data_IF_400394169405
#
_entry.id   IF_400394169405
#
_cell.length_a   1.000
_cell.length_b   1.000
_cell.length_c   1.000
_cell.angle_alpha   90.00
_cell.angle_beta   90.00
_cell.angle_gamma   90.00
#
_symmetry.space_group_name_H-M   'P 1'
#
loop_
_entity.id
_entity.type
_entity.pdbx_description
1 polymer ?
#
# COMPACT_ATOMS: atom_id res chain seq x y z
N UNK A 1 -19.03 -22.16 -9.62
CA UNK A 1 -18.75 -22.12 -8.47
C UNK A 1 -19.59 -20.85 -8.01
N UNK A 2 -20.01 -21.27 -6.67
CA UNK A 2 -20.96 -20.24 -6.02
C UNK A 2 -21.33 -20.72 -4.87
N UNK A 3 -20.92 -20.07 -3.59
CA UNK A 3 -21.56 -20.70 -2.53
C UNK A 3 -19.98 -20.86 -1.45
N UNK A 4 -19.16 -19.91 -0.52
CA UNK A 4 -18.97 -19.62 0.26
C UNK A 4 -18.76 -18.50 1.14
N UNK A 5 -20.19 -18.30 1.21
CA UNK A 5 -21.00 -16.92 1.80
C UNK A 5 -22.21 -17.24 3.45
N UNK A 6 -22.07 -18.54 3.71
CA UNK A 6 -23.23 -18.51 4.93
C UNK A 6 -22.10 -19.85 5.69
N UNK A 7 -21.63 -19.19 6.93
CA UNK A 7 -21.52 -19.54 8.32
C UNK A 7 -21.01 -18.70 8.60
N UNK A 8 -21.80 -17.24 9.17
CA UNK A 8 -20.97 -16.07 10.14
C UNK A 8 -22.24 -16.59 11.48
N UNK A 9 -21.62 -17.70 11.98
CA UNK A 9 -22.17 -18.04 13.33
C UNK A 9 -21.99 -16.99 14.12
N UNK A 10 -22.59 -16.06 14.33
CA UNK A 10 -23.23 -14.86 15.05
C UNK A 10 -22.53 -15.37 16.77
N UNK A 11 -21.20 -15.13 17.08
CA UNK A 11 -20.56 -15.33 18.57
C UNK A 11 -21.93 -14.96 19.27
N UNK A 12 -22.64 -16.12 20.17
CA UNK A 12 -23.30 -15.57 21.58
C UNK A 12 -22.30 -14.87 22.25
N UNK A 13 -22.88 -13.58 22.86
CA UNK A 13 -21.64 -12.97 23.50
C UNK A 13 -21.93 -13.99 24.97
N UNK A 14 -20.68 -14.27 25.15
CA UNK A 14 -20.29 -14.35 26.51
C UNK A 14 -20.79 -13.87 27.70
N UNK A 15 -22.16 -14.94 28.14
CA UNK A 15 -22.59 -14.53 28.92
C UNK A 15 -21.88 -14.32 30.45
N UNK A 16 -21.61 -13.26 30.70
CA UNK A 16 -20.80 -12.28 31.95
C UNK A 16 -21.73 -13.08 32.89
N UNK A 17 -21.46 -14.50 33.79
CA UNK A 17 -22.15 -14.65 34.45
C UNK A 17 -21.73 -13.71 35.99
N UNK A 18 -23.19 -13.27 36.51
CA UNK A 18 -23.42 -12.37 37.56
C UNK A 18 -23.02 -12.80 38.34
N UNK A 19 -22.37 -12.17 39.85
CA UNK A 19 -21.48 -12.73 40.79
C UNK A 19 -22.58 -13.48 42.01
N UNK A 20 -22.54 -14.11 42.38
CA UNK A 20 -23.82 -15.10 43.26
C UNK A 20 -24.19 -14.11 44.49
N UNK A 21 -23.27 -13.37 44.83
CA UNK A 21 -23.10 -12.56 45.88
C UNK A 21 -24.58 -11.82 45.65
N UNK A 22 -24.61 -11.26 44.24
CA UNK A 22 -25.88 -10.07 43.92
C UNK A 22 -27.16 -10.40 43.90
N UNK A 23 -27.27 -12.06 44.13
CA UNK A 23 -28.60 -12.09 44.50
C UNK A 23 -29.15 -11.83 45.72
N UNK A 24 -28.30 -11.65 46.69
CA UNK A 24 -28.49 -11.03 48.00
C UNK A 24 -27.96 -9.62 48.63
N UNK A 25 -27.64 -8.98 47.57
CA UNK A 25 -27.27 -8.01 47.48
C UNK A 25 -28.24 -6.44 47.96
N UNK A 26 -27.78 -5.48 48.27
CA UNK A 26 -28.83 -4.20 48.90
C UNK A 26 -28.55 -3.54 47.00
N UNK A 27 -29.64 -2.66 47.22
CA UNK A 27 -30.18 -2.25 46.00
C UNK A 27 -29.00 -1.14 45.56
N UNK A 28 -28.26 -0.50 46.54
CA UNK A 28 -27.01 0.21 46.52
C UNK A 28 -25.72 -0.61 46.01
N UNK A 29 -25.86 -1.67 46.57
CA UNK A 29 -24.69 -2.77 46.18
C UNK A 29 -24.59 -3.07 44.62
N UNK A 30 -26.27 -3.16 44.54
CA UNK A 30 -26.20 -3.59 43.00
C UNK A 30 -25.95 -2.44 42.04
N UNK A 31 -26.84 -1.42 42.34
CA UNK A 31 -26.11 0.21 41.64
C UNK A 31 -24.57 0.01 41.51
N UNK A 32 -23.54 -0.14 42.63
CA UNK A 32 -22.57 0.11 42.80
C UNK A 32 -21.77 -0.86 41.81
N UNK A 33 -22.57 -2.22 41.62
CA UNK A 33 -22.22 -3.29 40.87
C UNK A 33 -22.02 -2.87 39.09
N UNK A 34 -23.11 -2.16 38.69
CA UNK A 34 -23.55 -2.10 38.03
C UNK A 34 -22.52 -0.90 37.18
N UNK A 35 -22.21 0.24 38.25
CA UNK A 35 -21.11 1.22 37.45
C UNK A 35 -19.98 0.68 37.27
N UNK A 36 -19.79 -0.35 38.22
CA UNK A 36 -18.39 -1.07 38.27
C UNK A 36 -18.28 -1.95 37.03
N UNK A 37 -19.00 -2.43 36.70
CA UNK A 37 -19.01 -3.10 35.06
C UNK A 37 -19.16 -2.43 34.40
N UNK A 38 -19.91 -1.47 33.97
CA UNK A 38 -19.86 -0.45 33.35
C UNK A 38 -18.44 0.24 32.66
N UNK A 39 -17.66 0.43 33.72
CA UNK A 39 -16.61 0.88 33.73
C UNK A 39 -15.17 -0.19 33.46
N UNK A 40 -15.49 -1.27 33.81
CA UNK A 40 -14.86 -2.41 33.41
C UNK A 40 -14.48 -2.59 31.54
N UNK A 41 -16.19 -2.37 31.20
CA UNK A 41 -16.22 -2.94 30.00
C UNK A 41 -15.70 -2.07 29.27
N UNK A 42 -16.03 -0.71 29.70
CA UNK A 42 -15.40 0.46 28.77
C UNK A 42 -13.81 0.65 28.56
N UNK A 43 -13.03 0.47 29.66
CA UNK A 43 -11.41 0.21 29.92
C UNK A 43 -11.39 -0.71 29.21
N UNK A 44 -11.94 -2.14 29.19
CA UNK A 44 -11.68 -3.16 28.53
C UNK A 44 -11.52 -2.80 26.66
N UNK A 45 -12.73 -2.27 26.51
CA UNK A 45 -12.81 -1.67 25.09
C UNK A 45 -11.78 -0.54 24.65
N UNK A 46 -11.40 0.23 25.78
CA UNK A 46 -10.47 1.23 25.38
C UNK A 46 -9.10 0.38 25.17
N UNK A 47 -8.66 -0.44 25.75
CA UNK A 47 -7.07 -0.97 26.13
C UNK A 47 -7.48 -2.02 24.32
N UNK A 48 -8.40 -2.98 24.47
CA UNK A 48 -8.67 -3.76 23.06
C UNK A 48 -8.37 -2.57 21.84
N UNK A 49 -8.89 -1.41 21.24
CA UNK A 49 -8.78 -0.44 20.88
C UNK A 49 -7.05 -0.16 20.08
N UNK A 50 -6.40 -0.68 21.19
CA UNK A 50 -5.46 0.12 21.21
C UNK A 50 -4.73 1.45 22.07
N UNK A 51 -5.70 2.07 22.30
CA UNK A 51 -5.48 3.12 22.88
C UNK A 51 -4.39 3.23 23.92
N UNK A 52 -3.23 4.45 24.27
CA UNK A 52 -2.29 4.12 25.31
C UNK A 52 -2.94 4.89 26.95
N UNK A 53 -3.62 4.08 27.32
CA UNK A 53 -4.18 4.07 28.62
C UNK A 53 -2.70 4.03 30.08
N UNK A 54 -2.17 4.75 30.68
CA UNK A 54 -1.49 4.87 31.64
C UNK A 54 -1.85 4.45 33.22
N UNK A 55 -1.07 4.18 33.87
CA UNK A 55 -1.76 3.36 35.34
C UNK A 55 -2.53 3.49 35.88
N UNK A 56 -3.46 4.85 36.45
CA UNK A 56 -5.01 4.07 36.96
C UNK A 56 -6.13 4.06 36.08
N UNK A 57 -5.95 4.45 35.02
CA UNK A 57 -6.74 4.34 33.91
C UNK A 57 -7.36 3.02 33.32
N UNK A 58 -6.25 2.09 33.70
CA UNK A 58 -6.55 0.56 33.24
C UNK A 58 -6.47 -0.20 34.47
N UNK A 59 -7.00 0.84 36.33
CA UNK A 59 -7.96 -0.03 36.89
C UNK A 59 -9.38 0.51 37.18
N UNK A 60 -10.30 -0.08 37.64
CA UNK A 60 -11.21 0.48 38.33
C UNK A 60 -11.26 1.39 38.92
N UNK A 61 -11.61 2.37 39.33
CA UNK A 61 -11.49 3.35 40.22
C UNK A 61 -12.45 3.69 41.22
N UNK A 62 -12.25 3.15 42.30
CA UNK A 62 -13.58 3.26 43.18
C UNK A 62 -14.02 4.24 43.62
N UNK A 63 -13.41 5.59 43.57
CA UNK A 63 -13.93 7.15 43.93
C UNK A 63 -14.91 7.16 42.55
N UNK A 64 -14.50 6.76 41.39
CA UNK A 64 -15.40 7.34 39.95
C UNK A 64 -16.52 6.11 39.78
N UNK A 65 -16.46 4.72 40.70
CA UNK A 65 -17.71 4.33 40.95
C UNK A 65 -19.02 4.68 41.51
N UNK A 66 -18.14 5.02 42.81
CA UNK A 66 -19.06 5.95 43.97
C UNK A 66 -19.56 7.20 43.58
N UNK A 67 -18.51 8.00 42.87
CA UNK A 67 -19.34 9.44 42.10
C UNK A 67 -20.04 8.96 41.26
N UNK A 68 -19.71 7.83 40.50
CA UNK A 68 -21.30 7.51 39.29
C UNK A 68 -22.63 7.59 40.03
N UNK A 69 -22.33 6.52 40.88
CA UNK A 69 -23.30 5.63 41.79
C UNK A 69 -24.27 7.22 42.94
N UNK A 70 -23.65 8.12 42.59
CA UNK A 70 -24.07 9.24 43.83
C UNK A 70 -23.81 8.94 44.97
N UNK A 71 -22.19 7.76 45.61
CA UNK A 71 -22.44 7.70 47.21
C UNK A 71 -21.23 7.71 47.43
N UNK A 72 -20.79 7.52 48.87
CA UNK A 72 -19.71 8.09 49.53
C UNK A 72 -18.67 6.64 48.86
N UNK A 73 -17.29 6.77 48.58
CA UNK A 73 -16.49 6.04 48.30
C UNK A 73 -16.45 5.06 49.32
N UNK A 74 -16.38 5.99 50.85
CA UNK A 74 -16.72 4.23 51.95
C UNK A 74 -17.29 2.92 51.75
N UNK A 75 -18.55 2.91 51.10
CA UNK A 75 -19.51 1.88 50.57
C UNK A 75 -18.97 1.53 49.86
N UNK A 76 -17.65 1.51 48.88
CA UNK A 76 -17.08 0.45 48.39
C UNK A 76 -15.74 -0.15 49.26
N UNK A 77 -15.30 0.03 50.38
CA UNK A 77 -14.48 -0.26 51.30
C UNK A 77 -14.54 -1.93 51.91
N UNK A 78 -13.54 -2.84 51.66
CA UNK A 78 -13.44 -3.86 51.97
C UNK A 78 -14.18 -4.54 53.24
N UNK A 79 -14.45 -3.28 54.44
CA UNK A 79 -15.02 -3.31 55.24
C UNK A 79 -16.66 -3.24 55.27
N UNK A 80 -17.36 -2.84 54.30
CA UNK A 80 -18.35 -2.34 54.03
C UNK A 80 -18.76 -3.30 53.34
N UNK A 81 -18.10 -3.76 52.06
CA UNK A 81 -18.80 -4.56 50.94
C UNK A 81 -18.02 -5.33 50.80
N UNK A 82 -17.35 -6.23 51.31
CA UNK A 82 -15.94 -7.27 50.80
C UNK A 82 -15.99 -7.72 49.83
N UNK A 83 -17.65 -8.44 49.26
CA UNK A 83 -17.56 -8.89 47.82
C UNK A 83 -16.94 -7.83 46.63
N UNK A 84 -17.87 -6.67 46.46
CA UNK A 84 -17.52 -6.10 45.78
C UNK A 84 -16.18 -5.30 45.63
N UNK A 85 -15.86 -5.41 46.55
CA UNK A 85 -14.28 -4.80 46.37
C UNK A 85 -13.40 -5.53 46.15
N UNK A 86 -13.62 -7.02 46.86
CA UNK A 86 -12.61 -8.04 46.02
C UNK A 86 -12.86 -8.23 44.49
N UNK A 87 -14.61 -8.18 43.59
CA UNK A 87 -14.56 -8.27 42.37
C UNK A 87 -13.86 -7.22 41.50
N UNK A 88 -13.91 -5.74 42.26
CA UNK A 88 -13.27 -4.50 41.81
C UNK A 88 -11.44 -4.68 41.31
N UNK A 89 -11.14 -5.14 42.83
CA UNK A 89 -9.69 -6.20 42.35
C UNK A 89 -9.36 -6.98 41.76
N UNK A 90 -10.57 -8.17 41.33
CA UNK A 90 -10.09 -9.12 40.35
C UNK A 90 -10.02 -8.83 39.35
N UNK A 91 -11.25 -7.46 38.91
CA UNK A 91 -10.93 -7.06 37.07
C UNK A 91 -10.36 -6.45 37.04
N UNK A 92 -9.93 -5.26 38.36
CA UNK A 92 -8.55 -4.33 38.15
C UNK A 92 -7.23 -5.12 37.52
N UNK A 93 -7.26 -6.56 38.17
CA UNK A 93 -5.95 -7.09 37.90
C UNK A 93 -6.18 -7.51 36.14
N UNK A 94 -7.21 -8.23 35.87
CA UNK A 94 -7.47 -8.55 34.43
C UNK A 94 -7.17 -7.61 33.54
N UNK A 95 -7.56 -6.33 33.81
CA UNK A 95 -7.41 -5.61 32.95
C UNK A 95 -6.16 -5.23 32.79
N UNK A 96 -5.16 -5.14 33.85
CA UNK A 96 -3.83 -5.05 33.98
C UNK A 96 -3.19 -5.98 33.20
N UNK A 97 -3.10 -7.37 33.15
CA UNK A 97 -3.19 -8.41 32.55
C UNK A 97 -2.93 -8.25 31.05
N UNK A 98 -4.33 -7.84 30.23
CA UNK A 98 -4.77 -7.69 29.17
C UNK A 98 -3.86 -6.57 28.56
N UNK A 99 -3.67 -5.55 29.21
CA UNK A 99 -2.78 -4.02 28.39
C UNK A 99 -1.24 -4.64 28.36
N UNK A 100 -0.88 -5.80 29.50
CA UNK A 100 0.40 -6.11 29.59
C UNK A 100 0.62 -7.07 28.22
N UNK A 101 0.13 -7.67 27.74
CA UNK A 101 -0.49 -8.71 26.93
C UNK A 101 -0.52 -7.98 25.48
N UNK A 102 -1.21 -6.78 25.24
CA UNK A 102 -1.61 -6.29 24.56
C UNK A 102 0.25 -5.39 24.25
N UNK A 103 0.54 -5.15 25.22
CA UNK A 103 2.20 -4.47 24.90
C UNK A 103 3.15 -5.15 24.50
N UNK A 104 2.99 -6.58 24.55
CA UNK A 104 3.91 -7.39 24.79
C UNK A 104 4.59 -7.71 22.94
N UNK A 105 3.03 -8.33 22.97
CA UNK A 105 2.27 -8.21 21.67
C UNK A 105 2.83 -7.47 20.58
N UNK A 106 3.23 -5.82 20.53
CA UNK A 106 3.31 -5.09 19.83
C UNK A 106 4.91 -4.77 19.73
N UNK A 107 5.83 -4.80 20.72
CA UNK A 107 7.10 -5.02 20.92
C UNK A 107 7.62 -5.83 19.88
N UNK A 108 7.05 -7.07 19.94
CA UNK A 108 7.30 -8.25 19.06
C UNK A 108 7.13 -7.99 17.48
N UNK A 109 6.88 -7.14 17.34
CA UNK A 109 6.01 -6.65 15.66
C UNK A 109 7.08 -5.61 15.04
N UNK A 110 7.87 -4.55 16.47
CA UNK A 110 8.71 -3.85 15.59
C UNK A 110 10.05 -4.52 15.24
N UNK A 111 9.93 -4.06 13.96
CA UNK A 111 11.34 -4.56 13.41
C UNK A 111 12.21 -4.01 13.79
N UNK A 112 13.65 -4.31 13.89
CA UNK A 112 14.93 -4.22 14.68
C UNK A 112 15.49 -2.87 13.83
N UNK A 113 16.07 -1.98 14.22
CA UNK A 113 16.89 -0.67 13.24
C UNK A 113 17.59 -1.30 12.02
N UNK A 114 18.45 -2.75 12.14
CA UNK A 114 19.30 -3.43 11.61
C UNK A 114 18.47 -4.00 10.72
N UNK A 115 17.25 -4.52 10.97
CA UNK A 115 16.75 -5.32 10.13
C UNK A 115 16.21 -4.00 8.77
N UNK A 116 15.69 -2.68 9.56
CA UNK A 116 14.66 -2.09 9.06
C UNK A 116 16.47 -1.19 7.89
N UNK A 117 17.80 -1.28 8.17
CA UNK A 117 18.52 -0.74 7.70
C UNK A 117 19.24 -1.64 6.33
N UNK A 118 18.83 -3.18 6.72
CA UNK A 118 19.10 -4.06 5.17
C UNK A 118 17.94 -4.18 4.42
N UNK A 119 16.43 -4.05 4.68
CA UNK A 119 15.42 -3.97 4.13
C UNK A 119 15.47 -2.68 2.44
N UNK A 120 16.14 -1.26 3.60
CA UNK A 120 16.59 -0.45 2.95
C UNK A 120 17.53 -0.07 1.55
N UNK A 121 19.16 -1.00 2.23
CA UNK A 121 19.85 -1.84 0.90
C UNK A 121 19.20 -2.07 0.30
N UNK A 122 18.55 -3.02 0.44
CA UNK A 122 18.01 -3.71 -0.77
C UNK A 122 17.07 -3.60 -1.55
N UNK A 123 16.11 -2.77 -0.68
CA UNK A 123 15.06 -2.00 -1.65
C UNK A 123 16.30 -0.61 -2.73
N UNK A 124 17.03 -0.22 -2.12
CA UNK A 124 18.13 0.64 -2.62
C UNK A 124 18.66 0.15 -4.03
N UNK A 125 19.37 -0.63 -4.02
CA UNK A 125 19.61 -2.08 -5.15
C UNK A 125 18.71 -2.14 -6.03
N UNK A 126 17.37 -2.83 -5.46
CA UNK A 126 16.27 -3.07 -6.39
C UNK A 126 15.90 -1.82 -7.34
N UNK A 127 15.73 -0.63 -6.72
CA UNK A 127 15.57 0.94 -7.24
C UNK A 127 16.72 1.13 -8.43
N UNK A 128 18.06 1.03 -8.26
CA UNK A 128 19.34 1.04 -9.10
C UNK A 128 19.18 0.35 -10.69
N UNK A 129 18.67 -1.38 -9.83
CA UNK A 129 18.58 -1.99 -11.19
C UNK A 129 17.32 -1.55 -12.13
N UNK A 130 16.25 -1.41 -11.29
CA UNK A 130 15.47 -1.20 -12.24
C UNK A 130 15.52 0.60 -13.14
N UNK A 131 16.28 1.02 -12.67
CA UNK A 131 16.66 2.85 -13.46
C UNK A 131 17.70 2.23 -14.55
N UNK A 132 18.77 1.63 -13.79
CA UNK A 132 19.83 0.92 -14.89
C UNK A 132 18.93 0.59 -16.18
N UNK A 133 17.91 -0.51 -15.86
CA UNK A 133 16.58 -1.20 -17.35
C UNK A 133 15.93 -0.50 -17.72
N UNK A 134 15.42 0.65 -17.25
CA UNK A 134 14.97 2.07 -18.03
C UNK A 134 15.89 3.06 -18.67
N UNK A 135 16.74 3.21 -17.99
CA UNK A 135 17.71 4.12 -19.03
C UNK A 135 18.07 2.81 -20.74
N UNK A 136 18.53 1.32 -20.31
CA UNK A 136 18.93 0.73 -21.45
C UNK A 136 17.96 0.64 -22.14
N UNK A 137 16.55 0.87 -21.88
CA UNK A 137 15.13 0.93 -23.26
C UNK A 137 14.89 2.07 -23.29
N UNK A 138 15.38 3.14 -23.05
CA UNK A 138 15.25 4.24 -23.26
C UNK A 138 16.40 4.79 -24.60
N UNK A 139 17.79 3.95 -24.33
CA UNK A 139 19.10 4.35 -25.16
C UNK A 139 18.86 3.50 -26.06
N UNK A 140 18.18 2.12 -26.46
CA UNK A 140 17.79 1.38 -27.24
C UNK A 140 16.71 2.18 -28.17
N UNK A 141 15.49 3.07 -27.69
CA UNK A 141 14.56 2.98 -28.39
C UNK A 141 15.03 4.48 -29.28
N UNK A 142 15.74 5.40 -28.42
CA UNK A 142 16.42 6.71 -28.80
C UNK A 142 17.01 6.19 -30.42
N UNK A 143 17.88 5.29 -30.01
CA UNK A 143 19.50 4.67 -31.17
C UNK A 143 17.94 4.35 -32.19
N UNK A 144 17.11 3.36 -31.76
CA UNK A 144 16.31 2.83 -32.76
C UNK A 144 15.74 3.78 -33.75
N UNK A 145 15.25 4.89 -33.52
CA UNK A 145 14.74 6.25 -33.93
C UNK A 145 15.57 6.62 -35.13
N UNK A 146 16.41 6.60 -34.44
CA UNK A 146 18.08 7.73 -35.10
C UNK A 146 17.88 6.61 -36.34
N UNK A 147 18.43 5.53 -35.99
CA UNK A 147 18.61 4.62 -37.03
C UNK A 147 17.60 4.49 -37.90
N UNK A 148 16.19 4.44 -38.02
CA UNK A 148 15.28 4.39 -38.85
C UNK A 148 15.17 5.57 -39.40
N UNK A 149 15.68 6.89 -38.99
CA UNK A 149 15.14 8.35 -39.91
C UNK A 149 16.57 8.26 -40.59
N UNK A 150 18.13 7.36 -40.61
CA UNK A 150 19.03 7.40 -41.09
C UNK A 150 18.71 7.01 -42.20
N UNK A 151 18.45 5.75 -42.18
CA UNK A 151 17.59 4.99 -43.10
C UNK A 151 16.49 5.05 -44.20
N UNK A 152 15.67 5.99 -43.65
CA UNK A 152 14.54 6.79 -44.69
C UNK A 152 15.39 8.01 -45.52
N UNK A 153 16.36 8.50 -44.80
CA UNK A 153 17.62 9.69 -45.62
C UNK A 153 17.94 9.03 -46.49
N UNK A 154 18.87 8.38 -46.19
CA UNK A 154 19.76 6.98 -47.57
C UNK A 154 19.00 6.74 -48.36
N UNK A 155 17.54 5.88 -48.40
CA UNK A 155 16.78 5.39 -48.95
C UNK A 155 16.23 6.48 -49.74
N UNK A 156 15.92 8.11 -49.42
CA UNK A 156 15.37 9.49 -50.20
C UNK A 156 16.71 9.41 -51.38
N UNK A 157 17.71 9.53 -50.96
CA UNK A 157 18.93 9.70 -51.90
C UNK A 157 19.26 8.76 -52.82
N UNK A 158 19.07 7.56 -52.38
CA UNK A 158 19.17 6.32 -53.54
C UNK A 158 18.49 6.98 -54.40
N UNK A 159 16.69 7.02 -54.16
CA UNK A 159 15.82 7.48 -54.83
C UNK A 159 16.41 8.19 -55.99
N UNK A 160 16.44 9.25 -55.60
CA UNK A 160 17.10 10.67 -56.10
C UNK A 160 17.97 10.18 -56.97
N UNK A 161 19.20 9.79 -56.53
CA UNK A 161 20.54 9.25 -57.89
C UNK A 161 20.18 8.57 -58.34
N UNK A 162 19.10 7.12 -58.24
CA UNK A 162 18.56 6.39 -59.15
C UNK A 162 17.70 7.33 -60.33
N UNK A 163 17.19 8.41 -60.39
CA UNK A 163 16.00 8.82 -61.03
C UNK A 163 16.84 9.99 -61.68
N UNK A 164 17.93 10.77 -61.12
CA UNK A 164 19.17 11.36 -61.91
C UNK A 164 19.69 10.14 -63.13
N UNK A 165 20.03 9.05 -62.20
CA UNK A 165 20.73 8.31 -63.72
C UNK A 165 20.29 8.73 -64.37
N UNK A 166 18.70 7.49 -64.42
CA UNK A 166 17.63 7.13 -65.47
C UNK A 166 17.62 8.36 -66.50
N UNK A 167 17.66 9.64 -65.56
CA UNK A 167 17.33 11.09 -66.72
C UNK A 167 18.47 11.50 -67.65
N UNK A 168 19.66 11.16 -66.81
CA UNK A 168 20.87 11.13 -67.48
C UNK A 168 20.92 10.35 -68.86
N UNK A 169 20.73 8.87 -68.60
CA UNK A 169 20.87 8.10 -69.32
C UNK A 169 19.70 8.38 -70.63
N UNK A 170 18.63 8.22 -70.16
CA UNK A 170 17.60 8.88 -71.57
C UNK A 170 18.43 10.16 -72.28
N UNK A 171 18.85 11.36 -71.35
CA UNK A 171 19.63 12.77 -72.21
C UNK A 171 20.42 12.02 -73.25
N UNK A 172 21.75 10.91 -72.88
CA UNK A 172 22.63 10.36 -73.37
C UNK A 172 21.79 9.75 -74.83
N UNK A 173 20.94 8.99 -74.61
CA UNK A 173 19.73 8.09 -75.68
C UNK A 173 19.58 9.17 -76.70
N UNK A 174 19.19 10.02 -76.78
CA UNK A 174 18.27 11.45 -77.33
C UNK A 174 19.52 12.39 -78.11
N UNK A 175 21.00 12.38 -77.48
CA UNK A 175 22.17 13.05 -77.74
C UNK A 175 22.52 11.98 -78.87
N UNK A 176 22.77 10.52 -78.65
CA UNK A 176 23.32 10.08 -79.39
C UNK A 176 22.00 9.33 -80.81
N UNK A 177 20.95 9.76 -80.59
CA UNK A 177 19.86 9.40 -81.79
C UNK A 177 20.06 10.87 -82.19
N UNK A 178 20.18 11.98 -82.46
CA UNK A 178 20.40 13.55 -82.84
C UNK A 178 21.63 13.16 -83.62
N UNK A 179 22.65 12.91 -82.77
CA UNK A 179 23.62 12.66 -83.66
C UNK A 179 23.95 11.93 -84.97
N UNK A 180 23.19 10.95 -84.84
CA UNK A 180 23.01 9.77 -85.80
C UNK A 180 22.09 10.47 -86.99
N UNK A 181 21.59 11.09 -86.70
CA UNK A 181 20.49 12.00 -87.53
C UNK A 181 21.17 13.11 -88.20
N UNK A 182 22.10 14.40 -87.54
CA UNK A 182 22.97 14.55 -88.58
C UNK A 182 24.11 14.30 -88.98
N UNK A 183 24.71 13.04 -88.81
CA UNK A 183 25.46 12.06 -89.33
C UNK A 183 24.71 11.84 -90.83
N UNK A 184 23.70 11.15 -91.14
CA UNK A 184 22.78 10.83 -91.86
C UNK A 184 22.80 11.98 -93.06
N UNK A 185 22.71 13.23 -92.70
CA UNK A 185 22.11 14.46 -93.00
C UNK A 185 23.44 14.85 -93.70
N UNK A 186 24.46 14.86 -92.84
CA UNK A 186 25.90 15.37 -93.65
C UNK A 186 26.21 14.45 -94.96
N UNK A 187 26.51 13.39 -94.67
CA UNK A 187 26.35 12.51 -95.84
C UNK A 187 25.26 12.23 -97.13
N UNK A 188 24.35 12.82 -96.84
CA UNK A 188 23.56 12.97 -97.87
C UNK A 188 23.78 14.06 -98.60
N UNK A 189 23.82 15.23 -98.02
CA UNK A 189 25.05 16.72 -98.29
C UNK A 189 26.17 16.48 -99.26
N UNK A 190 26.61 15.53 -98.87
CA UNK A 190 27.98 15.21 -99.31
C UNK A 190 27.59 14.46 -100.72
N UNK A 191 26.76 14.08 -101.29
CA UNK A 191 26.16 13.25 -102.27
C UNK A 191 25.32 14.18 -103.11
N UNK A 192 25.14 15.39 -102.95
CA UNK A 192 24.27 16.16 -103.30
C UNK A 192 24.91 17.18 -104.37
N UNK A 193 26.74 17.30 -104.13
CA UNK A 193 27.44 18.21 -104.38
C UNK A 193 28.39 17.55 -105.34
#
# INVERSE_FOLDING_TARGET
>A
MMSRLLNYEKKRSISTEEPDWLINATPLQKKLYLEAKKQFETKKATIESGQLSEGKDRKIVASAVADAANCDKSYISKRKNPDLHKWIEDRSEELLALAQSKRQSNIARRKTAEEVRKENEQLKQHNLAERNLDYVALAEALLGNTLIEAYKNVSAELAELRHENQSQQNQIAELRETNRQLMKSINVSNKSN
#
